data_IF_108510056435
#
_entry.id   IF_108510056435
#
_cell.length_a   1.000
_cell.length_b   1.000
_cell.length_c   1.000
_cell.angle_alpha   90.00
_cell.angle_beta   90.00
_cell.angle_gamma   90.00
#
_symmetry.space_group_name_H-M   'P 1'
#
loop_
_entity.id
_entity.type
_entity.pdbx_description
1 polymer ?
#
# COMPACT_ATOMS: atom_id res chain seq x y z
N UNK A 1 10.99 -21.27 -3.73
CA UNK A 1 9.70 -20.72 -3.81
C UNK A 1 8.94 -19.64 -2.72
N UNK A 2 8.45 -18.62 -3.84
CA UNK A 2 7.96 -17.23 -2.32
C UNK A 2 6.40 -17.28 -2.54
N UNK A 3 5.84 -17.71 -1.62
CA UNK A 3 4.80 -17.68 -1.97
C UNK A 3 3.94 -16.71 -1.03
N UNK A 4 2.74 -15.97 -1.39
CA UNK A 4 2.29 -14.62 -0.49
C UNK A 4 0.54 -14.99 -0.40
N UNK A 5 0.03 -14.85 0.38
CA UNK A 5 -1.83 -15.44 0.53
C UNK A 5 -2.59 -13.45 0.50
N UNK A 6 -3.57 -13.83 0.06
CA UNK A 6 -4.48 -12.31 0.06
C UNK A 6 -5.54 -12.97 0.77
N UNK A 7 -5.79 -12.25 1.64
CA UNK A 7 -6.57 -12.21 2.96
C UNK A 7 -7.80 -11.27 2.41
N UNK A 8 -8.65 -11.80 2.45
CA UNK A 8 -10.55 -11.22 2.30
C UNK A 8 -10.71 -9.46 3.40
N UNK A 9 -10.76 -8.42 3.08
CA UNK A 9 -10.59 -7.53 3.77
C UNK A 9 -11.91 -7.36 4.53
N UNK A 10 -12.84 -8.53 4.21
CA UNK A 10 -14.28 -8.24 4.76
C UNK A 10 -13.49 -9.05 6.13
N UNK A 11 -13.07 -9.68 6.48
CA UNK A 11 -12.17 -10.12 7.39
C UNK A 11 -11.74 -8.81 8.76
N UNK A 12 -12.16 -9.36 9.98
CA UNK A 12 -11.73 -8.19 11.29
C UNK A 12 -10.23 -7.74 11.24
N UNK A 13 -9.54 -6.88 12.20
CA UNK A 13 -8.08 -6.55 12.10
C UNK A 13 -7.87 -8.13 13.04
N UNK A 14 -8.34 -8.24 13.80
CA UNK A 14 -8.12 -9.18 14.87
C UNK A 14 -7.98 -11.07 13.64
N UNK A 15 -8.79 -11.10 12.87
CA UNK A 15 -8.68 -12.27 12.05
C UNK A 15 -7.48 -12.29 10.99
N UNK A 16 -7.05 -11.19 10.89
CA UNK A 16 -6.24 -10.89 9.49
C UNK A 16 -4.94 -11.04 10.31
N UNK A 17 -4.93 -10.20 11.48
CA UNK A 17 -2.91 -10.35 12.69
C UNK A 17 -3.47 -11.71 12.79
N UNK A 18 -4.29 -12.77 13.29
CA UNK A 18 -4.11 -14.26 13.79
C UNK A 18 -3.75 -15.41 12.69
N UNK A 19 -4.68 -14.86 11.54
CA UNK A 19 -4.13 -15.57 9.97
C UNK A 19 -2.76 -15.42 9.45
N UNK A 20 -2.45 -13.65 9.85
CA UNK A 20 -1.53 -13.56 8.94
C UNK A 20 0.08 -13.86 9.95
N UNK A 21 -0.38 -14.12 11.50
CA UNK A 21 0.63 -14.62 12.46
C UNK A 21 0.69 -16.15 12.01
N UNK A 22 -0.18 -17.22 11.68
CA UNK A 22 -0.17 -18.00 11.30
C UNK A 22 0.67 -18.17 10.22
N UNK A 23 0.63 -17.61 9.05
CA UNK A 23 0.87 -17.81 7.58
C UNK A 23 2.23 -17.61 8.10
N UNK A 24 3.20 -16.67 9.03
CA UNK A 24 4.45 -16.24 9.12
C UNK A 24 4.82 -17.61 9.99
N UNK A 25 4.61 -18.29 10.69
CA UNK A 25 4.98 -19.47 11.27
C UNK A 25 4.91 -20.52 10.63
N UNK A 26 4.05 -20.62 9.67
CA UNK A 26 4.75 -21.82 8.04
C UNK A 26 5.01 -21.17 7.70
N UNK A 27 6.02 -19.95 7.40
CA UNK A 27 6.90 -19.64 6.51
C UNK A 27 6.38 -18.92 5.24
N UNK A 28 4.96 -19.00 5.21
CA UNK A 28 4.59 -17.90 4.02
C UNK A 28 5.52 -16.63 3.74
N UNK A 29 5.55 -16.09 2.59
CA UNK A 29 6.63 -14.86 2.85
C UNK A 29 6.06 -13.58 2.49
N UNK A 30 4.35 -13.24 2.24
CA UNK A 30 3.83 -12.16 2.23
C UNK A 30 2.45 -12.75 2.47
N UNK A 31 1.68 -11.44 3.45
CA UNK A 31 0.41 -11.29 3.25
C UNK A 31 -0.60 -9.85 2.75
N UNK A 32 -1.45 -9.97 2.21
CA UNK A 32 -1.83 -8.97 1.14
C UNK A 32 -3.34 -8.91 1.96
N UNK A 33 -3.94 -7.50 2.01
CA UNK A 33 -4.89 -7.52 2.08
C UNK A 33 -5.72 -6.80 0.94
N UNK A 34 -6.95 -7.78 1.22
CA UNK A 34 -7.50 -6.67 -0.50
C UNK A 34 -7.87 -5.72 -0.15
N UNK A 35 -8.13 -4.84 -1.16
CA UNK A 35 -8.65 -3.43 -1.37
C UNK A 35 -9.70 -3.30 -1.88
N UNK A 36 -10.96 -2.96 -1.47
CA UNK A 36 -12.41 -2.57 -2.07
C UNK A 36 -12.99 -1.57 -1.57
N UNK A 37 -14.12 -0.77 -2.42
CA UNK A 37 -14.56 0.76 -1.47
C UNK A 37 -15.49 0.17 -0.47
N UNK A 38 -15.84 -0.88 -0.57
CA UNK A 38 -17.15 -1.29 0.92
C UNK A 38 -16.42 -2.29 1.79
N UNK A 39 -15.07 -2.19 1.71
CA UNK A 39 -14.45 -3.18 2.78
C UNK A 39 -13.57 -2.04 3.95
N UNK A 40 -12.96 -3.02 4.95
CA UNK A 40 -12.01 -2.00 5.99
C UNK A 40 -10.78 -1.30 4.97
N UNK A 41 -10.45 -0.19 5.79
CA UNK A 41 -9.44 0.42 4.82
C UNK A 41 -8.04 -0.52 5.72
N UNK A 42 -7.11 -1.25 4.06
CA UNK A 42 -6.26 -2.23 4.41
C UNK A 42 -4.75 -1.83 4.49
N UNK A 43 -4.88 -0.22 5.15
CA UNK A 43 -3.78 -0.06 5.68
C UNK A 43 -3.50 0.19 7.45
N UNK A 44 -5.22 0.23 7.88
CA UNK A 44 -5.86 0.16 9.35
C UNK A 44 -5.78 -1.50 9.83
N UNK A 45 -6.81 -2.15 8.77
CA UNK A 45 -6.35 -3.73 9.19
C UNK A 45 -5.06 -4.40 8.70
N UNK A 46 -4.34 -4.08 8.48
CA UNK A 46 -2.87 -4.42 8.43
C UNK A 46 -1.69 -4.18 9.60
N UNK A 47 -2.27 -3.04 10.35
CA UNK A 47 -1.74 -2.49 11.58
C UNK A 47 -1.25 -3.52 13.04
N UNK A 48 -2.03 -4.02 13.11
CA UNK A 48 -1.99 -5.14 14.28
C UNK A 48 -0.89 -6.23 13.71
N UNK A 49 -0.53 -6.49 12.83
CA UNK A 49 -0.11 -7.42 12.07
C UNK A 49 1.16 -6.89 11.78
N UNK A 50 1.09 -6.26 11.28
CA UNK A 50 2.40 -5.12 11.62
C UNK A 50 3.33 -5.16 12.45
N UNK A 51 2.51 -4.64 13.74
CA UNK A 51 3.25 -4.65 14.73
C UNK A 51 4.01 -5.78 15.56
N UNK A 52 2.24 -7.02 15.65
CA UNK A 52 3.31 -7.80 15.91
C UNK A 52 4.02 -9.48 15.16
N UNK A 53 3.90 -9.03 13.95
CA UNK A 53 4.54 -10.49 13.33
C UNK A 53 6.39 -9.19 13.09
N UNK A 54 7.22 -10.39 12.89
CA UNK A 54 9.06 -9.90 12.75
C UNK A 54 8.99 -10.39 11.49
N UNK A 55 8.65 -11.41 10.60
CA UNK A 55 9.11 -11.76 9.29
C UNK A 55 8.65 -11.29 8.19
N UNK A 56 7.12 -12.02 8.01
CA UNK A 56 6.49 -11.65 7.20
C UNK A 56 6.32 -10.16 6.31
N UNK A 57 6.11 -10.53 5.36
CA UNK A 57 5.84 -9.05 4.38
C UNK A 57 4.98 -8.44 4.30
N UNK A 58 3.94 -7.64 4.14
CA UNK A 58 2.14 -7.49 3.99
C UNK A 58 2.16 -6.16 3.54
N UNK A 59 1.41 -6.21 3.15
CA UNK A 59 0.56 -4.96 2.50
C UNK A 59 -0.82 -4.61 1.61
N UNK A 60 -1.14 -3.81 0.94
CA UNK A 60 -2.48 -3.69 0.27
C UNK A 60 -2.33 -3.89 -1.37
N UNK A 61 -3.37 -4.98 -1.64
CA UNK A 61 -3.34 -5.30 -2.79
C UNK A 61 -4.94 -4.97 -3.53
N UNK A 62 -5.16 -4.31 -4.64
CA UNK A 62 -4.44 -3.18 -5.38
C UNK A 62 -5.43 -1.52 -4.66
N UNK A 63 -4.04 -0.90 -4.09
CA UNK A 63 -5.02 0.78 -4.43
C UNK A 63 -4.30 1.59 -5.59
N UNK A 64 -5.26 2.28 -5.61
CA UNK A 64 -5.59 3.12 -7.15
C UNK A 64 -5.03 4.54 -6.87
N UNK A 65 -4.53 5.46 -7.64
CA UNK A 65 -4.56 6.79 -7.62
C UNK A 65 -5.61 7.55 -7.52
N UNK A 66 -6.81 6.83 -8.11
CA UNK A 66 -8.14 7.80 -8.86
C UNK A 66 -8.93 8.24 -7.68
N UNK A 67 -8.93 7.26 -7.00
CA UNK A 67 -9.54 7.32 -5.48
C UNK A 67 -8.80 7.45 -4.17
N UNK A 68 -7.33 7.91 -3.71
CA UNK A 68 -6.71 7.93 -3.20
C UNK A 68 -5.58 8.38 -4.03
N UNK A 69 -5.14 9.82 -3.42
CA UNK A 69 -4.12 10.63 -4.07
C UNK A 69 -2.57 10.01 -3.86
N UNK A 70 -2.07 9.68 -4.90
CA UNK A 70 -0.27 9.23 -4.30
C UNK A 70 0.18 9.48 -3.23
N UNK A 71 0.05 11.05 -2.60
CA UNK A 71 0.48 11.15 -1.21
C UNK A 71 -0.51 10.82 -0.21
N UNK A 72 -1.03 10.73 -0.25
CA UNK A 72 -1.69 10.05 1.02
C UNK A 72 -1.61 7.93 1.15
N UNK A 73 -1.36 7.39 -0.15
CA UNK A 73 -0.90 7.06 -0.49
C UNK A 73 0.29 6.75 0.55
N UNK A 74 1.42 7.19 -0.21
CA UNK A 74 2.75 7.34 0.65
C UNK A 74 2.54 7.19 2.15
N UNK A 75 2.00 8.09 2.43
CA UNK A 75 1.58 8.47 3.95
C UNK A 75 1.19 7.12 4.81
N UNK A 76 0.47 6.63 4.18
CA UNK A 76 -0.36 5.28 5.07
C UNK A 76 0.78 3.86 4.58
N UNK A 77 1.59 3.80 3.39
CA UNK A 77 2.45 3.42 3.09
C UNK A 77 3.51 3.18 4.31
N UNK A 78 3.94 4.19 3.96
CA UNK A 78 5.38 4.66 5.33
C UNK A 78 4.94 4.28 6.73
N UNK A 79 3.94 4.93 7.04
CA UNK A 79 3.35 4.50 8.82
C UNK A 79 3.16 2.79 8.72
N UNK A 80 2.80 2.22 7.64
CA UNK A 80 2.41 0.82 7.69
C UNK A 80 4.40 0.36 8.09
N UNK A 81 4.90 1.17 7.04
CA UNK A 81 6.07 0.38 7.23
C UNK A 81 7.02 0.53 8.11
N UNK A 82 6.71 1.92 8.60
CA UNK A 82 7.27 2.57 10.25
C UNK A 82 6.76 0.95 11.78
N UNK A 83 5.84 0.34 11.66
CA UNK A 83 5.02 -0.23 12.48
C UNK A 83 5.63 -1.39 11.78
N UNK A 84 5.88 -2.38 10.59
CA UNK A 84 6.36 -3.47 10.10
C UNK A 84 8.11 -3.40 10.59
N UNK A 85 8.42 -2.32 10.22
CA UNK A 85 10.02 -2.27 10.72
C UNK A 85 10.56 -2.82 9.47
N UNK A 86 10.31 -2.00 7.98
CA UNK A 86 10.36 -2.22 7.23
C UNK A 86 10.15 -2.72 6.06
N UNK A 87 8.67 -3.84 6.61
CA UNK A 87 8.28 -5.19 5.74
C UNK A 87 7.11 -4.76 5.35
N UNK A 88 5.92 -3.76 4.70
CA UNK A 88 5.16 -3.29 4.28
C UNK A 88 5.48 -3.17 2.87
N UNK A 89 4.89 -3.31 1.85
CA UNK A 89 4.87 -3.02 0.67
C UNK A 89 3.63 -3.27 0.17
N UNK A 90 3.10 -3.06 -1.25
CA UNK A 90 2.01 -2.48 -2.09
C UNK A 90 1.99 -2.72 -3.44
N UNK A 91 0.48 -3.33 -3.71
CA UNK A 91 0.67 -3.13 -5.36
C UNK A 91 -0.85 -2.18 -5.28
N UNK A 92 0.13 -1.15 -6.90
CA UNK A 92 -0.85 -0.38 -7.25
C UNK A 92 -1.15 -0.90 -8.44
N UNK A 93 -2.31 -0.42 -8.94
CA UNK A 93 -3.87 -0.43 -9.74
C UNK A 93 -3.80 0.54 -10.93
N UNK A 94 -4.79 0.27 -11.48
CA UNK A 94 -5.45 1.40 -12.13
C UNK A 94 -6.84 1.52 -11.99
N UNK A 95 -7.03 1.16 -10.81
CA UNK A 95 -9.15 1.15 -10.93
C UNK A 95 -9.24 -0.09 -11.21
N UNK A 96 -10.69 -0.71 -10.54
CA UNK A 96 -11.61 -1.39 -11.01
C UNK A 96 -13.14 -0.79 -10.79
N UNK A 97 -14.07 -1.90 -10.60
CA UNK A 97 -15.26 -1.60 -10.74
C UNK A 97 -15.45 -0.33 -9.64
N UNK A 98 -14.80 -0.60 -8.57
CA UNK A 98 -15.05 0.11 -7.18
C UNK A 98 -15.00 1.69 -7.78
N UNK A 99 -14.24 1.96 -8.97
CA UNK A 99 -14.62 3.80 -8.97
C UNK A 99 -15.86 3.68 -9.45
N UNK A 100 -16.81 2.96 -10.04
CA UNK A 100 -17.43 2.91 -10.49
C UNK A 100 -18.73 3.37 -9.14
N UNK A 101 -18.71 2.58 -8.09
CA UNK A 101 -18.84 2.99 -7.31
C UNK A 101 -19.46 4.54 -6.40
N UNK A 102 -17.84 5.40 -6.81
CA UNK A 102 -17.24 6.59 -6.44
C UNK A 102 -17.89 7.63 -7.23
N UNK A 103 -18.90 6.91 -8.12
CA UNK A 103 -18.69 7.56 -9.56
C UNK A 103 -17.22 8.19 -10.40
N UNK A 104 -15.92 7.64 -9.88
CA UNK A 104 -14.76 8.32 -10.30
C UNK A 104 -14.83 7.71 -11.80
N UNK A 105 -14.56 8.56 -13.08
CA UNK A 105 -14.37 8.29 -14.12
C UNK A 105 -12.81 8.20 -14.17
N UNK A 106 -12.23 7.07 -14.60
CA UNK A 106 -10.41 7.47 -14.45
C UNK A 106 -10.16 7.81 -15.97
N UNK A 107 -9.06 8.68 -16.04
CA UNK A 107 -8.37 9.10 -17.35
C UNK A 107 -7.31 8.29 -17.36
N UNK A 108 -6.66 8.39 -18.45
CA UNK A 108 -5.04 7.89 -18.78
C UNK A 108 -4.74 6.87 -17.72
N UNK A 109 -5.22 6.06 -17.32
CA UNK A 109 -4.82 4.92 -16.12
C UNK A 109 -3.30 4.64 -16.43
N UNK A 110 -2.50 4.16 -17.31
CA UNK A 110 -1.28 3.67 -17.36
C UNK A 110 -0.40 4.78 -16.93
N UNK A 111 -0.77 5.92 -17.14
CA UNK A 111 -0.17 7.30 -16.75
C UNK A 111 -0.03 7.64 -15.30
N UNK A 112 -1.45 7.48 -14.83
CA UNK A 112 -1.86 7.49 -13.33
C UNK A 112 -1.49 6.65 -12.65
N UNK A 113 -0.99 5.96 -12.59
CA UNK A 113 -0.10 4.38 -12.17
C UNK A 113 1.28 5.06 -12.41
N UNK A 114 1.74 4.90 -13.46
CA UNK A 114 3.05 5.20 -13.82
C UNK A 114 3.76 6.37 -12.92
N UNK A 115 3.03 8.10 -12.79
CA UNK A 115 3.58 8.73 -12.03
C UNK A 115 3.21 8.48 -10.57
N UNK A 116 2.09 7.74 -9.86
CA UNK A 116 2.29 7.52 -8.62
C UNK A 116 3.41 6.35 -8.31
N UNK A 117 3.48 5.27 -9.32
CA UNK A 117 4.91 4.74 -8.45
C UNK A 117 5.98 5.86 -8.74
N UNK A 118 6.28 6.41 -9.82
CA UNK A 118 7.25 7.54 -9.51
C UNK A 118 7.38 8.11 -8.26
N UNK A 119 6.15 8.56 -7.68
CA UNK A 119 6.21 9.46 -6.65
C UNK A 119 7.00 8.74 -5.14
N UNK A 120 5.73 7.19 -5.28
CA UNK A 120 6.20 6.09 -4.00
C UNK A 120 8.09 6.00 -3.91
N UNK A 121 8.35 5.91 -5.31
CA UNK A 121 9.86 5.35 -5.62
C UNK A 121 10.50 6.73 -5.12
N UNK A 122 10.23 8.02 -5.29
CA UNK A 122 11.25 8.87 -4.95
C UNK A 122 11.31 9.35 -3.31
N UNK A 123 10.46 9.68 -2.90
CA UNK A 123 10.33 9.44 -1.50
C UNK A 123 11.59 8.94 -0.86
N UNK A 124 12.11 10.30 -0.25
CA UNK A 124 13.40 9.97 0.36
C UNK A 124 13.79 10.42 2.05
N UNK A 125 14.30 9.69 3.08
CA UNK A 125 14.02 10.58 4.09
C UNK A 125 15.28 11.45 4.44
N UNK A 126 14.50 12.75 4.77
CA UNK A 126 15.14 13.93 5.06
C UNK A 126 15.34 14.69 3.72
N UNK A 127 14.83 14.07 2.25
CA UNK A 127 14.65 14.90 1.16
C UNK A 127 13.12 15.47 0.62
N UNK A 128 12.73 17.00 1.07
CA UNK A 128 11.72 16.76 0.92
C UNK A 128 11.42 16.76 -0.93
N UNK A 129 10.06 16.04 -1.56
CA UNK A 129 9.67 15.58 -2.65
C UNK A 129 9.05 16.78 -3.37
N UNK A 130 9.73 17.12 -4.81
CA UNK A 130 9.09 17.85 -5.53
C UNK A 130 9.09 16.80 -6.66
N UNK A 131 7.82 16.76 -7.37
CA UNK A 131 7.00 16.13 -8.33
C UNK A 131 6.25 17.16 -9.60
N UNK A 132 6.69 17.42 -10.50
CA UNK A 132 5.91 17.86 -11.57
C UNK A 132 5.04 17.06 -12.77
N UNK A 133 4.10 16.03 -12.47
CA UNK A 133 3.83 15.05 -13.39
C UNK A 133 2.67 15.79 -14.10
N UNK A 134 2.28 14.75 -15.57
CA UNK A 134 0.82 15.28 -16.22
C UNK A 134 -0.54 15.44 -15.32
N UNK A 135 -0.19 14.39 -14.47
CA UNK A 135 -1.80 14.17 -13.16
C UNK A 135 -1.14 14.63 -11.96
N UNK A 136 -0.87 14.58 -11.71
CA UNK A 136 -0.07 14.88 -10.06
C UNK A 136 1.21 15.98 -9.76
N UNK A 137 1.08 16.30 -9.05
CA UNK A 137 1.52 17.64 -8.94
C UNK A 137 1.94 17.52 -7.32
N UNK A 138 3.19 17.57 -6.51
CA UNK A 138 3.60 17.33 -5.30
C UNK A 138 4.50 18.44 -5.23
N UNK A 139 4.62 19.28 -3.81
CA UNK A 139 5.26 20.17 -3.39
C UNK A 139 5.90 20.17 -1.90
N UNK A 140 7.08 19.93 -1.71
CA UNK A 140 7.59 20.02 -0.36
C UNK A 140 7.19 18.69 0.71
N UNK A 141 6.77 17.68 0.10
CA UNK A 141 6.40 16.37 0.65
C UNK A 141 8.03 15.93 1.25
N UNK A 142 7.56 15.90 2.43
CA UNK A 142 9.26 15.68 3.88
C UNK A 142 8.76 14.51 4.53
N UNK A 143 7.55 13.50 4.76
CA UNK A 143 7.85 12.78 5.57
C UNK A 143 9.06 12.36 6.63
N UNK A 144 9.19 12.96 8.01
CA UNK A 144 9.90 12.80 9.03
C UNK A 144 9.61 11.32 9.72
N UNK A 145 9.11 10.32 9.43
CA UNK A 145 8.92 9.39 9.82
C UNK A 145 9.37 8.04 8.62
N UNK A 146 9.71 8.13 7.96
CA UNK A 146 9.89 7.15 6.68
C UNK A 146 11.49 6.71 7.14
N UNK A 147 11.30 4.99 6.95
CA UNK A 147 11.99 4.33 7.12
C UNK A 147 13.43 4.07 6.33
N UNK A 148 14.49 3.92 6.67
CA UNK A 148 15.54 3.61 5.80
C UNK A 148 15.54 2.13 4.53
N UNK A 149 14.73 1.37 4.84
CA UNK A 149 14.35 -0.28 4.74
C UNK A 149 13.04 0.42 3.66
N UNK A 150 13.28 1.14 2.13
CA UNK A 150 12.01 1.54 1.15
C UNK A 150 10.80 0.50 0.82
N UNK A 151 9.66 0.51 1.22
CA UNK A 151 8.48 -0.69 0.72
C UNK A 151 8.59 -0.97 -0.41
N UNK A 152 8.64 -1.78 -1.05
CA UNK A 152 8.11 -2.54 -2.56
C UNK A 152 7.23 -1.90 -3.12
N UNK A 153 7.36 -1.46 -4.13
CA UNK A 153 6.18 -1.03 -5.05
C UNK A 153 5.84 -2.29 -6.04
N UNK A 154 4.79 -2.69 -6.19
CA UNK A 154 4.49 -3.62 -7.41
C UNK A 154 3.28 -3.21 -8.43
N UNK A 155 3.59 -3.66 -9.04
CA UNK A 155 1.87 -3.14 -10.37
C UNK A 155 0.98 -4.01 -10.65
N UNK A 156 -0.24 -4.11 -10.74
CA UNK A 156 -1.60 -4.70 -10.96
C UNK A 156 -1.25 -4.81 -12.49
N UNK A 157 -1.12 -5.55 -13.38
CA UNK A 157 -1.56 -5.51 -14.61
C UNK A 157 -2.89 -6.57 -15.29
#
# INVERSE_FOLDING_TARGET
MRIGVILDSRLSTSDINELGLLAEKYGIHSVWSASYTDSREPFLNLSQLASQSSKINLGPIALNPFDTHPIRIATGLLTLNELAKGRANIVIGGGGESLQSLNLKPVRRVKAVEECIQILKSISPGTPLEFNGELFQVKNYNPFWSTQRRPKVYVAA
#
